data_IF_994259367555
#
_entry.id   IF_994259367555
#
_cell.length_a   1.000
_cell.length_b   1.000
_cell.length_c   1.000
_cell.angle_alpha   90.00
_cell.angle_beta   90.00
_cell.angle_gamma   90.00
#
_symmetry.space_group_name_H-M   'P 1'
#
loop_
_entity.id
_entity.type
_entity.pdbx_description
1 polymer ?
#
# COMPACT_ATOMS: atom_id res chain seq x y z
N UNK A 1 -6.35 -2.34 -15.35
CA UNK A 1 -7.34 -2.35 -14.49
C UNK A 1 -6.84 -3.89 -13.35
N UNK A 2 -6.98 -3.46 -12.29
CA UNK A 2 -6.24 -4.05 -11.24
C UNK A 2 -7.50 -5.50 -10.63
N UNK A 3 -7.41 -6.67 -11.57
CA UNK A 3 -8.51 -7.89 -11.49
C UNK A 3 -8.45 -8.30 -10.15
N UNK A 4 -7.61 -7.95 -8.95
CA UNK A 4 -7.61 -8.51 -7.43
C UNK A 4 -8.40 -7.82 -6.92
N UNK A 5 -8.67 -6.29 -7.13
CA UNK A 5 -9.41 -5.93 -6.52
C UNK A 5 -10.89 -5.47 -7.12
N UNK A 6 -11.30 -5.66 -8.34
CA UNK A 6 -12.83 -5.82 -8.95
C UNK A 6 -13.28 -7.51 -8.14
N UNK A 7 -12.26 -8.40 -8.03
CA UNK A 7 -12.92 -9.14 -7.18
C UNK A 7 -13.00 -9.15 -5.85
N UNK A 8 -12.44 -8.55 -5.08
CA UNK A 8 -12.49 -8.16 -3.87
C UNK A 8 -13.58 -7.21 -3.38
N UNK A 9 -14.19 -6.73 -4.59
CA UNK A 9 -14.88 -5.01 -4.66
C UNK A 9 -16.16 -6.28 -5.09
N UNK A 10 -16.58 -7.38 -5.91
CA UNK A 10 -17.26 -7.78 -5.67
C UNK A 10 -17.96 -8.92 -4.61
N UNK A 11 -16.99 -9.49 -4.27
CA UNK A 11 -16.86 -10.34 -2.90
C UNK A 11 -17.16 -9.39 -1.55
N UNK A 12 -16.94 -8.01 -1.35
CA UNK A 12 -17.62 -7.28 -0.48
C UNK A 12 -19.39 -7.01 -0.40
N UNK A 13 -19.54 -6.40 -2.35
CA UNK A 13 -20.88 -6.16 -2.51
C UNK A 13 -21.89 -7.30 -2.37
N UNK A 14 -20.98 -8.62 -2.27
CA UNK A 14 -22.05 -9.86 -2.11
C UNK A 14 -22.42 -9.96 -0.47
N UNK A 15 -21.31 -9.47 0.06
CA UNK A 15 -21.55 -9.31 1.45
C UNK A 15 -22.35 -8.63 2.01
N UNK A 16 -23.06 -7.76 1.61
CA UNK A 16 -24.38 -6.40 1.68
C UNK A 16 -23.13 -5.12 2.27
N UNK A 17 -21.86 -5.12 1.94
CA UNK A 17 -21.08 -3.86 2.17
C UNK A 17 -20.96 -2.68 1.59
N UNK A 18 -21.61 -1.64 1.55
CA UNK A 18 -22.02 -0.18 0.84
C UNK A 18 -20.36 0.27 0.81
N UNK A 19 -19.89 0.28 -0.54
CA UNK A 19 -18.85 1.40 -1.15
C UNK A 19 -18.64 2.66 -0.94
N UNK A 20 -17.81 3.33 0.25
CA UNK A 20 -17.76 4.62 -0.19
C UNK A 20 -17.01 5.14 -1.21
N UNK A 21 -16.59 6.47 -1.17
CA UNK A 21 -15.36 6.94 -1.55
C UNK A 21 -14.62 6.84 -0.91
N UNK A 22 -13.59 6.38 -1.01
CA UNK A 22 -12.20 6.30 0.16
C UNK A 22 -11.09 7.34 -0.17
N UNK A 23 -10.36 7.21 -1.16
CA UNK A 23 -9.23 8.38 -1.68
C UNK A 23 -9.20 8.23 -2.68
N UNK A 24 -8.36 9.39 -3.72
CA UNK A 24 -7.76 9.82 -4.10
C UNK A 24 -6.11 9.43 -4.96
N UNK A 25 -5.82 8.31 -5.65
CA UNK A 25 -4.67 7.93 -5.87
C UNK A 25 -3.72 8.88 -6.78
N UNK A 26 -2.73 9.38 -6.62
CA UNK A 26 -2.46 10.16 -7.33
C UNK A 26 -0.61 9.37 -7.67
N UNK A 27 -0.62 8.86 -9.22
CA UNK A 27 0.73 8.18 -9.86
C UNK A 27 2.02 9.15 -9.34
N UNK A 28 3.18 8.51 -9.22
CA UNK A 28 4.52 9.02 -8.94
C UNK A 28 5.03 10.14 -10.04
N UNK A 29 4.48 9.85 -11.36
CA UNK A 29 4.33 11.02 -12.22
C UNK A 29 3.83 12.27 -11.66
N UNK A 30 2.56 11.87 -11.30
CA UNK A 30 1.24 13.11 -11.14
C UNK A 30 2.27 14.20 -10.31
N UNK A 31 2.62 13.42 -8.75
CA UNK A 31 2.88 14.09 -7.99
C UNK A 31 4.28 14.92 -8.26
N UNK A 32 5.25 14.33 -8.98
CA UNK A 32 6.45 14.98 -9.64
C UNK A 32 6.31 15.77 -10.31
N UNK A 33 5.51 15.66 -11.50
CA UNK A 33 4.97 16.35 -12.45
C UNK A 33 4.70 17.68 -11.44
N UNK A 34 3.04 17.07 -10.93
CA UNK A 34 2.95 18.71 -9.87
C UNK A 34 4.13 19.48 -9.05
N UNK A 35 5.01 18.95 -8.21
CA UNK A 35 6.23 19.66 -7.79
C UNK A 35 7.07 20.35 -8.59
N UNK A 36 7.17 19.86 -9.75
CA UNK A 36 8.39 20.59 -11.23
C UNK A 36 7.71 22.01 -11.19
N UNK A 37 6.04 21.66 -11.61
CA UNK A 37 5.14 22.83 -11.93
C UNK A 37 5.00 23.96 -11.01
N UNK A 38 5.40 23.30 -9.28
CA UNK A 38 4.97 24.45 -7.82
C UNK A 38 6.25 24.75 -8.08
N UNK A 39 7.67 24.44 -8.64
CA UNK A 39 8.92 25.53 -8.52
C UNK A 39 9.84 24.48 -7.52
N UNK A 40 9.37 23.31 -7.15
CA UNK A 40 10.24 22.68 -6.53
C UNK A 40 11.04 21.46 -7.49
N UNK A 41 12.40 21.11 -7.10
CA UNK A 41 13.29 20.39 -7.46
C UNK A 41 13.28 18.54 -6.88
N UNK A 42 12.72 18.41 -7.15
CA UNK A 42 13.00 16.89 -7.00
C UNK A 42 14.01 16.32 -7.22
N UNK A 43 14.47 15.56 -5.35
CA UNK A 43 15.99 15.00 -5.70
C UNK A 43 16.10 13.52 -5.25
N UNK A 44 14.76 13.04 -4.96
CA UNK A 44 14.42 11.76 -4.62
C UNK A 44 13.09 11.17 -4.10
N UNK A 45 12.78 10.26 -4.47
CA UNK A 45 11.63 9.54 -4.28
C UNK A 45 11.88 8.11 -3.70
N UNK A 46 10.97 7.85 -2.45
CA UNK A 46 11.15 6.50 -1.77
C UNK A 46 9.79 5.89 -1.16
N UNK A 47 9.56 4.53 -0.84
CA UNK A 47 8.88 3.88 -0.82
C UNK A 47 8.20 4.61 0.92
N UNK A 48 6.75 4.64 0.64
CA UNK A 48 6.66 4.98 2.42
C UNK A 48 6.92 3.67 3.51
N UNK A 49 6.77 3.01 2.92
CA UNK A 49 6.23 1.75 3.61
C UNK A 49 7.19 0.10 4.05
N UNK A 50 8.39 0.53 3.88
CA UNK A 50 9.23 -0.36 3.61
C UNK A 50 10.40 -0.03 4.57
N UNK A 51 10.45 -1.20 5.66
CA UNK A 51 11.24 -1.45 6.90
C UNK A 51 11.38 -2.88 7.41
N UNK A 52 12.08 -3.51 6.77
CA UNK A 52 11.61 -5.61 6.53
C UNK A 52 12.18 -5.60 8.58
N UNK A 53 11.68 -6.32 8.76
CA UNK A 53 10.53 -7.34 8.92
C UNK A 53 9.02 -6.42 9.03
N UNK A 54 8.89 -5.27 9.31
CA UNK A 54 7.82 -4.62 9.16
C UNK A 54 7.53 -4.11 8.00
N UNK A 55 6.38 -4.31 7.00
CA UNK A 55 5.89 -3.82 5.75
C UNK A 55 4.37 -3.95 5.97
N UNK A 56 4.22 -2.11 6.47
CA UNK A 56 2.85 -1.91 6.94
C UNK A 56 1.84 -2.05 5.95
N UNK A 57 1.99 -0.99 4.51
CA UNK A 57 1.39 -1.53 3.19
C UNK A 57 0.76 -2.96 3.17
N UNK A 58 1.75 -3.76 2.85
CA UNK A 58 1.74 -4.98 2.63
C UNK A 58 0.42 -6.02 3.45
N UNK A 59 1.10 -5.65 4.82
CA UNK A 59 0.30 -6.47 6.54
C UNK A 59 -1.01 -5.86 5.87
N UNK A 60 -1.30 -4.74 5.48
CA UNK A 60 -2.77 -3.66 5.44
C UNK A 60 -3.60 -4.38 4.30
N UNK A 61 -2.73 -4.26 3.35
CA UNK A 61 -3.45 -4.82 2.18
C UNK A 61 -3.91 -6.65 2.51
N UNK A 62 -2.94 -7.48 3.19
CA UNK A 62 -3.58 -8.57 3.13
C UNK A 62 -4.38 -8.68 3.93
N UNK A 63 -4.34 -8.03 5.58
CA UNK A 63 -5.38 -7.67 6.05
C UNK A 63 -6.50 -6.99 5.54
N UNK A 64 -6.99 -6.41 4.59
CA UNK A 64 -7.70 -5.97 3.91
C UNK A 64 -8.79 -6.76 2.92
N UNK A 65 -7.81 -7.68 2.33
CA UNK A 65 -8.24 -8.93 1.64
C UNK A 65 -8.83 -9.77 2.22
N UNK A 66 -8.60 -10.39 3.23
CA UNK A 66 -8.88 -11.07 4.47
C UNK A 66 -10.29 -10.59 5.45
N UNK A 67 -10.50 -9.41 5.04
CA UNK A 67 -11.22 -8.75 6.13
C UNK A 67 -12.17 -9.20 6.66
N UNK A 68 -12.69 -9.61 8.10
CA UNK A 68 -13.53 -10.36 8.25
C UNK A 68 -14.13 -9.70 9.78
N UNK A 69 -15.57 -9.09 10.01
CA UNK A 69 -15.75 -8.00 10.94
C UNK A 69 -16.03 -9.01 11.97
N UNK A 70 -16.67 -10.08 11.85
CA UNK A 70 -17.04 -11.25 12.33
C UNK A 70 -15.93 -12.28 13.00
N UNK A 71 -14.46 -12.53 12.85
CA UNK A 71 -13.67 -12.83 12.90
C UNK A 71 -12.76 -12.17 14.68
N UNK A 72 -12.49 -12.95 15.67
CA UNK A 72 -11.92 -12.17 16.37
C UNK A 72 -10.75 -12.52 15.91
N UNK A 73 -10.19 -11.03 16.02
CA UNK A 73 -8.34 -11.11 15.42
C UNK A 73 -7.38 -11.32 16.33
N UNK A 74 -6.92 -12.47 15.84
CA UNK A 74 -5.59 -13.10 16.89
C UNK A 74 -4.78 -12.33 17.33
N UNK A 75 -3.81 -12.43 18.31
CA UNK A 75 -3.19 -11.16 18.61
C UNK A 75 -1.40 -11.34 17.92
N UNK A 76 -1.76 -11.04 16.83
CA UNK A 76 -1.14 -11.05 16.05
C UNK A 76 -0.25 -9.36 16.12
N UNK A 77 1.46 -10.01 15.68
CA UNK A 77 1.99 -8.53 16.10
C UNK A 77 1.84 -7.50 14.64
N UNK A 78 1.63 -6.15 14.66
CA UNK A 78 1.15 -5.33 13.84
C UNK A 78 1.98 -5.06 12.99
N UNK A 79 1.80 -5.31 11.36
CA UNK A 79 2.60 -4.83 10.35
C UNK A 79 3.85 -6.07 10.18
N UNK A 80 3.61 -7.13 11.10
CA UNK A 80 4.32 -8.08 10.64
C UNK A 80 3.65 -9.54 10.08
N UNK A 81 3.94 -10.33 8.88
CA UNK A 81 3.51 -11.10 8.59
C UNK A 81 3.88 -12.32 9.02
N UNK A 82 3.49 -13.29 9.49
CA UNK A 82 4.29 -14.92 9.75
C UNK A 82 4.70 -15.56 9.10
N UNK A 83 5.78 -16.33 9.36
CA UNK A 83 6.62 -17.70 9.04
C UNK A 83 6.89 -17.09 7.28
N UNK A 84 6.40 -18.09 6.57
CA UNK A 84 6.56 -17.82 5.09
C UNK A 84 5.84 -16.46 4.41
N UNK A 85 4.75 -15.96 5.15
CA UNK A 85 4.86 -14.74 4.16
C UNK A 85 5.21 -13.55 4.27
N UNK A 86 5.57 -13.67 5.44
CA UNK A 86 6.99 -12.69 5.75
C UNK A 86 7.92 -12.62 5.35
N UNK A 87 8.80 -13.91 5.48
CA UNK A 87 9.85 -14.00 4.27
C UNK A 87 9.83 -13.25 2.80
N UNK A 88 8.78 -13.98 2.29
CA UNK A 88 8.03 -13.86 0.77
C UNK A 88 7.89 -12.37 0.67
N UNK A 89 7.18 -11.29 1.69
CA UNK A 89 6.83 -10.03 1.25
C UNK A 89 8.25 -9.46 1.67
N UNK A 90 8.79 -9.64 2.62
CA UNK A 90 10.29 -9.67 3.07
C UNK A 90 11.23 -9.44 1.59
N UNK A 91 11.23 -10.81 0.73
CA UNK A 91 12.06 -10.56 -0.26
C UNK A 91 11.72 -9.73 -1.70
N UNK A 92 10.48 -9.73 -1.97
CA UNK A 92 9.72 -9.66 -3.19
C UNK A 92 9.93 -7.34 -2.65
N UNK A 93 9.75 -7.34 -1.98
CA UNK A 93 9.64 -5.65 -1.20
C UNK A 93 11.05 -5.16 -1.57
N UNK A 94 12.02 -6.43 -1.04
CA UNK A 94 13.82 -5.65 -1.31
C UNK A 94 14.12 -5.85 -2.47
N UNK A 95 13.25 -5.99 -3.48
CA UNK A 95 13.63 -6.27 -4.98
C UNK A 95 12.72 -4.85 -6.00
N UNK A 96 11.46 -5.61 -5.37
CA UNK A 96 10.28 -4.25 -6.14
C UNK A 96 9.55 -3.88 -5.18
N UNK A 97 9.83 -2.72 -4.01
CA UNK A 97 9.20 -1.59 -3.17
C UNK A 97 8.38 -1.30 -3.96
N UNK A 98 8.36 -0.68 -4.89
CA UNK A 98 7.49 0.30 -5.27
C UNK A 98 6.14 -0.84 -5.91
N UNK A 99 6.18 -1.78 -6.55
CA UNK A 99 5.10 -2.84 -6.57
C UNK A 99 4.19 -3.35 -5.21
N UNK A 100 4.87 -2.75 -4.17
CA UNK A 100 4.05 -3.69 -2.53
C UNK A 100 4.34 -2.22 -2.08
N UNK A 101 4.44 -1.27 -1.83
CA UNK A 101 4.60 0.35 -1.49
C UNK A 101 3.44 1.20 -2.10
N UNK A 102 2.37 1.00 -0.89
CA UNK A 102 0.80 2.10 -1.38
C UNK A 102 0.79 3.91 -1.72
N UNK A 103 2.35 4.42 -0.87
CA UNK A 103 2.57 5.26 -1.05
C UNK A 103 4.01 5.80 -1.51
N UNK A 104 4.28 6.93 -1.76
CA UNK A 104 5.92 7.36 -2.36
C UNK A 104 5.97 8.98 -1.82
N UNK A 105 7.20 8.56 -0.68
CA UNK A 105 7.86 10.09 -0.14
C UNK A 105 8.83 10.31 -0.66
N UNK A 106 8.32 11.54 -1.13
CA UNK A 106 8.99 12.59 -2.32
C UNK A 106 10.38 13.47 -1.33
N UNK A 107 11.29 13.61 -1.70
CA UNK A 107 12.46 14.82 -0.93
C UNK A 107 12.66 15.88 -1.96
N UNK A 108 12.28 16.80 -2.28
CA UNK A 108 12.34 17.95 -3.01
C UNK A 108 13.12 19.17 -2.25
N UNK A 109 13.61 20.15 -2.98
CA UNK A 109 13.64 21.29 -3.11
C UNK A 109 13.33 22.62 -3.28
N UNK A 110 12.85 23.58 -2.68
CA UNK A 110 12.12 24.33 -2.99
C UNK A 110 12.93 25.63 -3.99
N UNK A 111 12.67 25.67 -4.94
CA UNK A 111 13.47 26.54 -5.98
C UNK A 111 13.72 28.26 -5.82
#
# INVERSE_FOLDING_TARGET
>A
MNRLQSWVTWRRRRALMRLGFVEYRFTRREVRDFLQRTGFRVLAAHPNDYLPPKNVGVWVDYQNLFFNPFQRRAREELFVLAGMKGKIAAGVTRWVPWLLCGEVTFVARAG
#
